data_IF_462224663628
#
_entry.id   IF_462224663628
#
_cell.length_a   1.000
_cell.length_b   1.000
_cell.length_c   1.000
_cell.angle_alpha   90.00
_cell.angle_beta   90.00
_cell.angle_gamma   90.00
#
_symmetry.space_group_name_H-M   'P 1'
#
loop_
_entity.id
_entity.type
_entity.pdbx_description
1 polymer ?
#
# COMPACT_ATOMS: atom_id res chain seq x y z
N UNK A 1 -11.27 1.67 -8.40
CA UNK A 1 -10.21 2.43 -7.62
C UNK A 1 -9.84 1.62 -6.08
N UNK A 2 -8.23 1.60 -6.17
CA UNK A 2 -7.96 1.16 -4.73
C UNK A 2 -7.13 2.11 -4.35
N UNK A 3 -6.66 2.04 -2.91
CA UNK A 3 -6.30 3.65 -2.03
C UNK A 3 -5.10 2.42 -1.42
N UNK A 4 -3.96 2.99 -1.99
CA UNK A 4 -3.22 2.71 -0.81
C UNK A 4 -2.14 3.32 -0.33
N UNK A 5 -1.64 3.18 0.47
CA UNK A 5 -0.97 3.77 1.63
C UNK A 5 0.58 3.27 1.75
N UNK A 6 1.70 4.24 2.37
CA UNK A 6 3.24 4.06 2.45
C UNK A 6 3.71 4.95 3.23
N UNK A 7 4.99 5.10 3.48
CA UNK A 7 6.09 5.84 4.21
C UNK A 7 6.88 5.41 5.00
N UNK A 8 7.74 6.01 6.08
CA UNK A 8 8.81 5.34 6.80
C UNK A 8 7.62 5.85 8.41
N UNK A 9 6.87 6.63 8.60
CA UNK A 9 6.03 6.32 9.50
C UNK A 9 4.87 5.44 9.67
N UNK A 10 4.82 4.80 8.05
CA UNK A 10 3.09 4.01 8.22
C UNK A 10 3.89 2.29 8.38
N UNK A 11 2.75 1.84 8.86
CA UNK A 11 3.14 0.48 9.36
C UNK A 11 1.73 -0.73 8.46
N UNK A 12 2.09 -1.47 8.28
CA UNK A 12 0.92 -2.89 7.77
C UNK A 12 -0.02 -2.42 8.55
N UNK A 13 -0.01 -2.54 9.78
CA UNK A 13 -0.68 -2.60 10.54
C UNK A 13 -2.21 -1.66 11.25
N UNK A 14 -1.03 0.08 10.20
CA UNK A 14 -2.08 1.10 10.47
C UNK A 14 -3.01 1.15 9.04
N UNK A 15 -2.17 0.30 8.01
CA UNK A 15 -2.96 0.26 7.13
C UNK A 15 -4.16 -0.39 6.89
N UNK A 16 -4.16 -1.63 7.40
CA UNK A 16 -5.32 -2.79 7.93
C UNK A 16 -6.29 -2.13 9.01
N UNK A 17 -5.94 -1.48 10.19
CA UNK A 17 -6.59 -0.40 11.19
C UNK A 17 -7.77 0.73 10.33
N UNK A 18 -7.00 1.31 8.91
CA UNK A 18 -7.78 2.19 8.13
C UNK A 18 -8.93 1.60 6.73
N UNK A 19 -8.14 0.71 7.16
CA UNK A 19 -8.67 -0.18 5.73
C UNK A 19 -8.34 0.37 4.25
N UNK A 20 -7.03 0.46 4.27
CA UNK A 20 -6.69 0.40 2.38
C UNK A 20 -5.98 -0.99 2.44
N UNK A 21 -6.39 -0.98 0.96
CA UNK A 21 -6.13 -1.75 0.01
C UNK A 21 -5.08 -2.34 -0.43
N UNK A 22 -4.02 -1.64 0.17
CA UNK A 22 -2.85 -2.14 -0.02
C UNK A 22 -1.53 -0.96 0.79
N UNK A 23 -0.13 -1.86 1.18
CA UNK A 23 0.52 -0.69 1.76
C UNK A 23 1.97 -1.21 1.43
N UNK A 24 2.53 -0.54 1.11
CA UNK A 24 3.91 -0.20 0.89
C UNK A 24 5.06 0.23 1.47
N UNK A 25 6.25 -1.23 1.88
CA UNK A 25 7.34 -0.08 2.49
C UNK A 25 8.46 0.66 1.92
N UNK A 26 8.36 0.57 0.72
CA UNK A 26 9.22 1.15 -0.39
C UNK A 26 8.68 1.36 -1.46
N UNK A 27 9.42 2.41 -2.59
CA UNK A 27 8.67 2.96 -3.94
C UNK A 27 8.56 1.98 -4.60
N UNK A 28 9.89 1.04 -4.68
CA UNK A 28 9.96 -0.32 -5.11
C UNK A 28 8.74 -1.44 -5.14
N UNK A 29 8.45 -2.07 -4.06
CA UNK A 29 7.22 -2.73 -3.65
C UNK A 29 5.85 -2.01 -3.96
N UNK A 30 5.48 -0.85 -3.51
CA UNK A 30 4.50 0.02 -4.05
C UNK A 30 4.40 -0.14 -5.34
N UNK A 31 5.29 0.00 -6.54
CA UNK A 31 5.19 -0.15 -7.87
C UNK A 31 4.45 -1.58 -8.42
N UNK A 32 5.14 -3.08 -7.94
CA UNK A 32 4.57 -3.90 -7.62
C UNK A 32 3.40 -4.31 -7.33
N UNK A 33 2.54 -3.69 -6.18
CA UNK A 33 1.45 -4.01 -5.56
C UNK A 33 0.27 -2.91 -6.85
N UNK A 34 0.74 -2.19 -6.93
CA UNK A 34 -0.34 -1.04 -8.08
C UNK A 34 -0.18 -1.75 -9.39
N UNK A 35 1.01 -2.51 -9.69
CA UNK A 35 0.11 -3.47 -11.25
C UNK A 35 -0.40 -4.24 -10.98
N UNK A 36 -0.73 -4.79 -9.57
CA UNK A 36 -1.64 -6.06 -9.34
C UNK A 36 -3.62 -5.43 -9.21
N UNK A 37 -2.88 -4.14 -9.27
CA UNK A 37 -4.88 -3.85 -8.73
C UNK A 37 -5.08 -3.31 -10.32
N UNK A 38 -3.93 -3.09 -11.37
CA UNK A 38 -4.60 -2.25 -12.90
C UNK A 38 -4.80 -3.40 -13.60
N UNK A 39 -4.85 -4.72 -13.15
CA UNK A 39 -4.98 -5.66 -13.88
C UNK A 39 -6.56 -6.29 -13.70
#
# INVERSE_FOLDING_TARGET
VKIMIGGAPVTKSFSEQIGADGYAANAASASDIAKQFAD
#
